data_IF_318343957550
#
_entry.id   IF_318343957550
#
_cell.length_a   1.000
_cell.length_b   1.000
_cell.length_c   1.000
_cell.angle_alpha   90.00
_cell.angle_beta   90.00
_cell.angle_gamma   90.00
#
_symmetry.space_group_name_H-M   'P 1'
#
loop_
_entity.id
_entity.type
_entity.pdbx_description
1 polymer ?
#
# COMPACT_ATOMS: atom_id res chain seq x y z
N UNK A 1 -0.13 4.92 10.12
CA UNK A 1 1.22 4.00 9.45
C UNK A 1 1.08 3.12 10.90
N UNK A 2 0.52 3.16 12.16
CA UNK A 2 1.02 2.51 13.92
C UNK A 2 0.81 1.03 13.35
N UNK A 3 -0.05 0.24 12.42
CA UNK A 3 -0.05 -0.90 12.45
C UNK A 3 0.88 -1.91 11.54
N UNK A 4 1.19 -0.87 10.32
CA UNK A 4 2.55 -1.19 9.50
C UNK A 4 4.00 -1.04 10.51
N UNK A 5 4.18 -0.22 11.22
CA UNK A 5 4.93 -0.02 12.16
C UNK A 5 5.79 -0.75 13.12
N UNK A 6 4.09 -1.71 13.65
CA UNK A 6 3.79 -2.67 14.99
C UNK A 6 4.06 -3.96 14.01
N UNK A 7 4.00 -3.98 12.77
CA UNK A 7 4.60 -5.14 11.73
C UNK A 7 6.09 -5.11 11.84
N UNK A 8 6.44 -3.97 11.35
CA UNK A 8 7.97 -3.76 11.06
C UNK A 8 8.70 -4.14 12.23
N UNK A 9 7.79 -3.27 13.56
CA UNK A 9 8.87 -3.76 14.63
C UNK A 9 9.28 -5.53 14.61
N UNK A 10 8.04 -6.11 14.95
CA UNK A 10 8.12 -7.23 15.11
C UNK A 10 8.88 -8.18 13.94
N UNK A 11 9.09 -7.47 12.76
CA UNK A 11 9.60 -8.09 11.78
C UNK A 11 11.12 -8.00 12.12
N UNK A 12 11.70 -6.90 12.88
CA UNK A 12 13.10 -6.13 13.41
C UNK A 12 13.52 -7.27 14.23
N UNK A 13 12.52 -7.27 15.22
CA UNK A 13 12.67 -8.56 16.47
C UNK A 13 12.82 -9.85 16.35
N UNK A 14 12.21 -10.38 14.91
CA UNK A 14 12.42 -11.96 14.40
C UNK A 14 13.81 -11.92 13.51
N UNK A 15 13.80 -11.23 13.16
CA UNK A 15 14.82 -11.34 11.76
C UNK A 15 16.26 -10.60 11.56
N UNK A 16 16.02 -9.40 12.27
CA UNK A 16 17.00 -8.39 12.36
C UNK A 16 16.61 -7.34 11.30
N UNK A 17 15.45 -7.19 10.35
CA UNK A 17 15.73 -6.91 9.19
C UNK A 17 14.34 -5.83 9.17
N UNK A 18 15.05 -4.53 8.68
CA UNK A 18 14.16 -3.43 8.97
C UNK A 18 13.23 -3.24 7.79
N UNK A 19 12.06 -2.19 7.71
CA UNK A 19 11.24 -2.27 6.83
C UNK A 19 11.23 -0.92 6.53
N UNK A 20 10.98 -1.17 5.13
CA UNK A 20 10.73 0.22 4.22
C UNK A 20 9.29 0.18 3.14
N UNK A 21 8.86 1.48 3.37
CA UNK A 21 7.44 2.35 2.70
C UNK A 21 8.30 2.93 1.92
N UNK A 22 8.21 2.80 0.82
CA UNK A 22 8.22 3.42 -0.57
C UNK A 22 7.01 4.38 -1.18
N UNK A 23 6.70 5.38 -0.91
CA UNK A 23 5.83 6.58 -0.79
C UNK A 23 5.91 7.54 -2.01
N UNK A 24 5.05 8.01 -2.89
CA UNK A 24 5.08 9.26 -3.71
C UNK A 24 5.31 10.69 -2.64
N UNK A 25 5.35 11.99 -3.34
CA UNK A 25 5.42 12.77 -2.73
C UNK A 25 4.13 13.65 -2.47
N UNK A 26 2.65 12.79 -2.36
CA UNK A 26 1.29 13.05 -2.24
C UNK A 26 1.42 14.22 -0.30
N UNK A 27 0.67 15.30 -0.54
CA UNK A 27 0.63 16.17 -0.05
C UNK A 27 0.14 15.57 1.84
N UNK A 28 -0.77 14.66 1.82
CA UNK A 28 -0.77 14.37 2.80
C UNK A 28 0.49 13.29 3.95
N UNK A 29 1.53 12.20 2.64
CA UNK A 29 3.08 11.81 3.04
C UNK A 29 4.07 13.04 3.31
N UNK A 30 3.79 14.28 3.31
CA UNK A 30 4.84 15.18 3.73
C UNK A 30 4.54 15.95 4.85
N UNK A 31 2.91 16.03 5.21
CA UNK A 31 2.50 17.07 6.31
C UNK A 31 2.89 16.61 7.42
N UNK A 32 3.10 18.20 8.48
CA UNK A 32 4.00 18.08 9.51
C UNK A 32 3.51 16.92 10.52
N UNK A 33 1.78 16.45 10.19
CA UNK A 33 1.64 15.61 11.59
C UNK A 33 2.10 14.16 10.78
N UNK A 34 2.34 13.93 9.95
CA UNK A 34 2.84 12.61 9.27
C UNK A 34 4.67 12.62 9.90
N UNK A 35 5.50 13.77 9.29
CA UNK A 35 6.60 14.04 9.50
C UNK A 35 7.17 13.73 11.44
N UNK A 36 6.14 14.03 11.96
CA UNK A 36 6.15 14.30 13.92
C UNK A 36 6.18 12.93 14.01
N UNK A 37 5.63 11.95 13.02
CA UNK A 37 5.43 10.15 13.50
C UNK A 37 6.88 9.62 12.79
N UNK A 38 7.43 10.05 12.48
CA UNK A 38 9.01 9.56 11.58
C UNK A 38 10.06 8.54 12.87
N UNK A 39 10.15 9.36 13.55
CA UNK A 39 10.77 8.98 14.97
C UNK A 39 10.77 8.09 15.72
N UNK A 40 9.65 7.78 15.85
CA UNK A 40 8.40 6.63 16.71
C UNK A 40 8.42 5.17 15.68
N UNK A 41 8.23 5.71 14.16
CA UNK A 41 8.23 4.55 13.35
C UNK A 41 9.81 4.31 13.09
N UNK A 42 10.55 5.36 13.21
CA UNK A 42 11.96 4.52 12.87
C UNK A 42 12.52 3.31 14.05
N UNK A 43 12.16 3.99 15.25
CA UNK A 43 12.53 3.40 16.62
C UNK A 43 11.70 1.57 16.16
N UNK A 44 10.67 1.61 15.91
CA UNK A 44 10.16 0.33 15.29
C UNK A 44 10.29 -0.02 14.40
N UNK A 45 11.82 0.27 13.28
CA UNK A 45 12.72 -0.29 12.62
C UNK A 45 11.63 -0.18 10.86
N UNK A 46 10.67 0.88 10.96
CA UNK A 46 9.98 1.02 10.05
C UNK A 46 10.98 2.35 9.44
N UNK A 47 10.77 2.43 7.96
CA UNK A 47 11.81 3.79 7.05
C UNK A 47 10.81 4.28 6.34
N UNK A 48 10.83 5.48 5.80
CA UNK A 48 9.82 6.56 4.89
C UNK A 48 10.93 6.28 3.72
N UNK A 49 10.64 5.37 2.18
CA UNK A 49 11.46 6.13 0.82
C UNK A 49 10.86 6.96 0.27
N UNK A 50 11.26 8.36 -0.35
CA UNK A 50 10.59 9.01 -1.23
C UNK A 50 10.86 8.84 -2.33
N UNK A 51 9.94 8.47 -3.77
CA UNK A 51 10.54 7.94 -4.82
C UNK A 51 10.78 9.44 -5.35
N UNK A 52 11.63 10.21 -6.37
CA UNK A 52 12.12 11.50 -7.06
C UNK A 52 10.39 11.74 -7.34
N UNK A 53 9.98 13.30 -7.74
CA UNK A 53 9.07 13.94 -8.17
C UNK A 53 8.95 13.29 -9.67
N UNK A 54 7.39 13.08 -9.28
CA UNK A 54 7.09 12.74 -11.31
C UNK A 54 7.81 11.40 -11.63
N UNK A 55 8.30 10.88 -10.81
CA UNK A 55 8.48 9.08 -11.02
C UNK A 55 7.96 8.52 -10.57
N UNK A 56 6.95 8.52 -11.67
CA UNK A 56 5.31 7.35 -11.35
C UNK A 56 5.51 5.75 -12.02
N UNK A 57 6.67 5.66 -12.49
CA UNK A 57 6.84 4.59 -13.65
C UNK A 57 7.69 3.94 -12.60
N UNK A 58 8.86 4.49 -11.82
CA UNK A 58 9.72 3.98 -10.57
C UNK A 58 8.40 3.43 -9.37
N UNK A 59 7.20 3.87 -9.46
CA UNK A 59 6.16 3.13 -8.49
C UNK A 59 5.60 1.90 -8.67
N UNK A 60 6.17 1.03 -7.91
CA UNK A 60 5.86 -0.71 -8.37
C UNK A 60 3.72 -0.72 -8.34
N UNK A 61 3.28 0.14 -7.79
CA UNK A 61 2.06 -0.16 -7.52
C UNK A 61 1.23 0.57 -8.89
N UNK A 62 1.84 0.82 -9.76
CA UNK A 62 1.68 1.86 -11.15
C UNK A 62 1.25 0.61 -11.67
N UNK A 63 2.08 -0.50 -11.96
CA UNK A 63 2.03 -1.52 -12.70
C UNK A 63 0.94 -2.68 -12.05
N UNK A 64 0.51 -2.89 -11.13
CA UNK A 64 -0.72 -3.11 -9.95
C UNK A 64 -1.89 -2.56 -10.73
N UNK A 65 -2.12 -1.48 -11.05
CA UNK A 65 -3.21 -0.48 -11.06
C UNK A 65 -3.36 -0.70 -12.55
N UNK A 66 -2.93 -0.49 -13.58
CA UNK A 66 -2.77 -0.58 -14.44
C UNK A 66 -3.16 -2.29 -15.35
N UNK A 67 -2.95 -3.20 -14.61
CA UNK A 67 -3.23 -4.66 -14.91
C UNK A 67 -4.47 -4.41 -14.22
N UNK A 68 -5.12 -4.30 -13.05
CA UNK A 68 -5.98 -4.09 -12.66
C UNK A 68 -6.99 -3.65 -13.50
N UNK A 69 -6.80 -2.13 -13.77
CA UNK A 69 -7.44 -1.79 -15.17
C UNK A 69 -8.47 -2.38 -16.46
N UNK A 70 -7.28 -2.96 -16.48
CA UNK A 70 -6.77 -3.52 -18.08
C UNK A 70 -7.26 -4.75 -18.41
N UNK A 71 -7.24 -5.80 -17.81
CA UNK A 71 -8.07 -7.45 -17.29
C UNK A 71 -8.86 -7.12 -16.16
N UNK A 72 -9.41 -6.91 -15.24
CA UNK A 72 -10.15 -6.91 -14.63
C UNK A 72 -11.20 -6.15 -14.43
N UNK A 73 -10.92 -4.47 -15.07
CA UNK A 73 -12.33 -3.88 -14.66
C UNK A 73 -12.98 -3.13 -16.35
N UNK A 74 -11.65 -3.64 -17.50
CA UNK A 74 -12.21 -3.00 -18.25
C UNK A 74 -13.13 -3.64 -18.75
N UNK A 75 -14.10 -2.45 -19.44
CA UNK A 75 -15.39 -2.34 -20.16
C UNK A 75 -16.35 -3.05 -19.19
N UNK A 76 -16.47 -3.46 -18.17
CA UNK A 76 -17.51 -3.43 -17.11
C UNK A 76 -18.39 -1.72 -16.77
N UNK A 77 -18.98 -1.75 -16.40
CA UNK A 77 -19.86 -0.60 -15.88
C UNK A 77 -20.47 -1.40 -14.63
N UNK A 78 -20.46 0.05 -13.58
CA UNK A 78 -21.19 -0.25 -12.29
C UNK A 78 -21.80 0.84 -11.80
N UNK A 79 -23.20 0.12 -11.32
CA UNK A 79 -24.48 0.60 -10.90
C UNK A 79 -23.89 1.70 -9.67
N UNK A 80 -22.99 0.95 -8.55
CA UNK A 80 -22.82 1.47 -7.65
C UNK A 80 -21.17 1.42 -7.17
N UNK A 81 -20.95 2.14 -5.72
CA UNK A 81 -19.55 2.10 -5.37
C UNK A 81 -19.42 0.79 -5.03
N UNK A 82 -20.69 0.23 -4.15
CA UNK A 82 -20.02 -1.24 -3.55
C UNK A 82 -19.87 -2.42 -4.99
N UNK A 83 -20.32 -2.60 -6.02
CA UNK A 83 -20.16 -3.63 -6.94
C UNK A 83 -18.51 -3.15 -7.89
N UNK A 84 -18.13 -1.94 -7.93
CA UNK A 84 -17.32 -1.50 -8.29
C UNK A 84 -15.89 -1.84 -6.90
N UNK A 85 -16.46 -1.86 -5.96
CA UNK A 85 -15.35 -2.14 -4.79
C UNK A 85 -15.04 -3.77 -5.01
N UNK A 86 -15.94 -4.39 -4.67
CA UNK A 86 -16.39 -5.85 -4.95
C UNK A 86 -15.41 -6.83 -6.07
N UNK A 87 -15.81 -5.95 -7.28
CA UNK A 87 -15.18 -6.54 -8.45
C UNK A 87 -13.11 -6.01 -8.25
N UNK A 88 -12.91 -4.67 -7.62
CA UNK A 88 -11.71 -4.93 -7.22
C UNK A 88 -11.00 -5.71 -6.33
N UNK A 89 -11.76 -6.41 -5.55
CA UNK A 89 -11.43 -7.13 -4.36
C UNK A 89 -10.79 -8.49 -5.19
N UNK A 90 -11.99 -8.85 -6.05
CA UNK A 90 -12.21 -10.03 -6.71
C UNK A 90 -11.23 -10.24 -7.78
N UNK A 91 -10.43 -9.09 -8.37
CA UNK A 91 -9.38 -8.87 -8.89
C UNK A 91 -8.09 -8.94 -8.34
N UNK A 92 -7.95 -7.88 -7.42
CA UNK A 92 -6.55 -8.71 -6.38
C UNK A 92 -6.76 -9.74 -6.19
N UNK A 93 -7.84 -10.13 -5.61
CA UNK A 93 -7.73 -12.04 -4.81
C UNK A 93 -7.22 -12.87 -6.08
N UNK A 94 -7.99 -12.98 -7.41
CA UNK A 94 -7.26 -13.48 -8.14
C UNK A 94 -5.79 -13.66 -9.37
N UNK A 95 -5.11 -12.29 -9.05
CA UNK A 95 -4.21 -12.11 -8.97
C UNK A 95 -3.36 -12.28 -7.76
N UNK A 96 -3.56 -12.72 -7.18
CA UNK A 96 -2.98 -13.38 -5.50
C UNK A 96 -2.39 -14.64 -5.88
N UNK A 97 -3.38 -15.27 -6.15
CA UNK A 97 -3.73 -16.68 -6.15
C UNK A 97 -2.76 -16.81 -7.70
N UNK A 98 -3.00 -16.12 -8.65
CA UNK A 98 -2.13 -16.34 -9.68
C UNK A 98 -0.42 -15.47 -9.49
N UNK A 99 -0.38 -14.87 -9.04
CA UNK A 99 0.97 -14.36 -8.15
C UNK A 99 1.74 -15.35 -7.20
N UNK A 100 1.26 -16.12 -6.16
CA UNK A 100 1.07 -16.77 -5.65
C UNK A 100 1.69 -16.26 -4.55
N UNK A 101 1.58 -14.77 -3.91
CA UNK A 101 1.90 -14.19 -3.02
C UNK A 101 0.40 -13.86 -1.80
N UNK A 102 0.95 -13.67 -0.62
CA UNK A 102 -0.22 -13.23 -0.05
C UNK A 102 -0.41 -11.92 -0.02
N UNK A 103 -1.71 -11.58 0.19
CA UNK A 103 -2.95 -10.70 0.18
C UNK A 103 -3.41 -10.20 1.18
N UNK A 104 -3.27 -9.11 1.75
CA UNK A 104 -3.62 -8.34 3.05
C UNK A 104 -4.74 -7.50 2.80
N UNK A 105 -6.21 -7.17 3.24
CA UNK A 105 -7.03 -6.58 3.31
C UNK A 105 -6.67 -5.58 4.66
N UNK A 106 -6.26 -4.54 4.51
CA UNK A 106 -6.71 -3.67 5.73
C UNK A 106 -7.96 -2.80 5.12
N UNK A 107 -8.69 -2.63 6.38
CA UNK A 107 -9.89 -1.70 6.49
C UNK A 107 -9.39 -0.34 7.38
N UNK A 108 -9.72 1.15 7.02
CA UNK A 108 -9.64 1.81 7.91
C UNK A 108 -11.41 2.36 8.21
N UNK A 109 -10.87 2.15 9.62
CA UNK A 109 -11.74 2.02 10.74
C UNK A 109 -11.99 3.51 10.96
N UNK A 110 -12.65 4.29 10.01
CA UNK A 110 -13.31 5.69 10.28
C UNK A 110 -13.85 6.02 11.30
N UNK A 111 -13.39 6.66 12.53
CA UNK A 111 -13.93 7.09 14.25
C UNK A 111 -14.92 7.86 13.55
#
# INVERSE_FOLDING_TARGET
>A
MDWVAQKASHTLAQTGRITVVVQDNGSLHTSRLVQQQWPRWQEQGLFIFFLPPYCSEMNPIETQWRQLKAHEIAGQMFDNEYDLAMTVIEGMEVRSKAGNYLLERFIFNSA
#
